data_IF_157243427675
#
_entry.id   IF_157243427675
#
_cell.length_a   1.000
_cell.length_b   1.000
_cell.length_c   1.000
_cell.angle_alpha   90.00
_cell.angle_beta   90.00
_cell.angle_gamma   90.00
#
_symmetry.space_group_name_H-M   'P 1'
#
loop_
_entity.id
_entity.type
_entity.pdbx_description
1 polymer ?
#
# COMPACT_ATOMS: atom_id res chain seq x y z
N UNK A 1 -23.63 3.23 -4.36
CA UNK A 1 -23.60 2.40 -5.64
C UNK A 1 -23.10 0.96 -4.95
N UNK A 2 -24.14 -0.07 -5.61
CA UNK A 2 -23.92 -1.36 -5.03
C UNK A 2 -23.01 -2.37 -6.19
N UNK A 3 -21.81 -2.24 -6.79
CA UNK A 3 -20.86 -2.76 -7.40
C UNK A 3 -20.69 -4.04 -7.20
N UNK A 4 -20.70 -5.38 -8.09
CA UNK A 4 -19.98 -6.71 -7.42
C UNK A 4 -18.35 -6.65 -6.50
N UNK A 5 -17.88 -5.85 -7.41
CA UNK A 5 -16.58 -5.51 -6.73
C UNK A 5 -16.09 -4.86 -5.04
N UNK A 6 -17.45 -4.47 -4.53
CA UNK A 6 -17.44 -3.81 -3.41
C UNK A 6 -18.11 -4.91 -2.48
N UNK A 7 -18.91 -5.90 -2.85
CA UNK A 7 -19.34 -7.53 -2.20
C UNK A 7 -17.92 -7.67 -1.24
N UNK A 8 -17.84 -8.10 -0.29
CA UNK A 8 -16.64 -8.55 0.55
C UNK A 8 -16.80 -10.29 0.86
N UNK A 9 -18.33 -10.68 0.50
CA UNK A 9 -18.01 -12.14 0.26
C UNK A 9 -17.93 -12.97 -0.87
N UNK A 10 -17.85 -12.31 -2.05
CA UNK A 10 -16.85 -12.53 -3.16
C UNK A 10 -15.37 -12.63 -2.98
N UNK A 11 -14.53 -13.61 -3.31
CA UNK A 11 -13.14 -13.68 -4.05
C UNK A 11 -12.54 -12.45 -4.44
N UNK A 12 -11.14 -12.01 -3.83
CA UNK A 12 -10.35 -10.45 -4.38
C UNK A 12 -10.25 -11.15 -5.86
N UNK A 13 -10.30 -12.31 -6.52
CA UNK A 13 -9.96 -12.25 -7.61
C UNK A 13 -11.56 -11.60 -8.45
N UNK A 14 -12.56 -12.17 -8.02
CA UNK A 14 -14.00 -12.02 -8.74
C UNK A 14 -14.23 -10.30 -8.31
N UNK A 15 -13.62 -9.61 -7.62
CA UNK A 15 -13.94 -8.09 -7.20
C UNK A 15 -12.94 -7.34 -8.44
N UNK A 16 -11.47 -7.99 -8.19
CA UNK A 16 -10.70 -7.48 -8.83
C UNK A 16 -10.88 -7.40 -10.55
N UNK A 17 -11.11 -8.34 -11.19
CA UNK A 17 -11.76 -9.22 -12.17
C UNK A 17 -13.13 -8.37 -12.80
N UNK A 18 -14.07 -8.12 -11.74
CA UNK A 18 -15.42 -7.10 -11.99
C UNK A 18 -15.09 -5.60 -12.09
N UNK A 19 -14.27 -5.25 -11.15
CA UNK A 19 -13.54 -3.62 -11.51
C UNK A 19 -12.95 -3.40 -12.83
N UNK A 20 -12.04 -4.66 -13.24
CA UNK A 20 -10.48 -4.48 -14.49
C UNK A 20 -12.06 -4.37 -15.78
N UNK A 21 -13.03 -5.28 -16.11
CA UNK A 21 -14.16 -5.61 -16.90
C UNK A 21 -14.78 -4.45 -17.12
N UNK A 22 -14.97 -3.35 -16.15
CA UNK A 22 -15.92 -2.18 -16.28
C UNK A 22 -14.91 -1.11 -16.73
N UNK A 23 -13.52 -1.19 -16.69
CA UNK A 23 -12.64 0.11 -17.31
C UNK A 23 -12.33 -0.02 -18.56
N UNK A 24 -12.58 1.33 -19.23
CA UNK A 24 -12.23 1.60 -20.60
C UNK A 24 -10.65 1.47 -21.02
N UNK A 25 -10.32 1.33 -22.01
CA UNK A 25 -8.82 1.58 -22.27
C UNK A 25 -7.91 2.12 -22.15
N UNK A 26 -8.51 3.43 -22.01
CA UNK A 26 -7.67 4.65 -21.25
C UNK A 26 -7.76 4.64 -19.67
N UNK A 27 -8.62 4.52 -18.90
CA UNK A 27 -8.34 4.30 -17.74
C UNK A 27 -7.94 2.84 -17.30
N UNK A 28 -7.96 1.47 -17.87
CA UNK A 28 -6.88 0.75 -17.82
C UNK A 28 -5.19 0.94 -17.70
N UNK A 29 -5.02 1.68 -18.68
CA UNK A 29 -3.65 2.54 -19.06
C UNK A 29 -3.29 3.06 -17.89
N UNK A 30 -4.12 4.16 -17.25
CA UNK A 30 -3.73 5.13 -16.31
C UNK A 30 -3.70 4.65 -14.71
N UNK A 31 -4.01 2.85 -14.88
CA UNK A 31 -3.96 2.21 -13.88
C UNK A 31 -2.81 1.51 -13.82
N UNK A 32 -1.58 1.67 -14.76
CA UNK A 32 -0.47 0.53 -15.05
C UNK A 32 0.80 1.68 -14.52
N UNK A 33 0.50 2.58 -14.02
CA UNK A 33 1.69 3.77 -14.05
C UNK A 33 1.83 4.03 -11.96
N UNK A 34 2.88 4.19 -11.45
CA UNK A 34 2.55 4.16 -10.05
C UNK A 34 1.81 5.36 -9.69
N UNK A 35 1.82 6.78 -9.66
CA UNK A 35 0.92 7.47 -9.79
C UNK A 35 -0.70 6.91 -10.02
N UNK A 36 -1.55 6.18 -10.05
CA UNK A 36 -3.11 5.33 -10.29
C UNK A 36 -3.75 7.07 -10.45
N UNK A 37 -4.46 7.51 -11.44
CA UNK A 37 -5.20 8.09 -11.60
C UNK A 37 -6.21 7.26 -10.92
N UNK A 38 -7.47 8.24 -9.76
CA UNK A 38 -8.73 7.52 -9.17
C UNK A 38 -9.26 7.69 -10.50
N UNK A 39 -10.40 6.74 -10.60
CA UNK A 39 -11.74 6.79 -10.79
C UNK A 39 -12.92 6.97 -10.84
N UNK A 40 -13.64 8.21 -11.11
CA UNK A 40 -14.41 8.67 -10.24
C UNK A 40 -15.91 8.38 -10.80
N UNK A 41 -16.00 8.20 -11.98
CA UNK A 41 -17.45 7.18 -11.82
C UNK A 41 -17.75 5.87 -11.37
N UNK A 42 -16.98 5.55 -10.69
CA UNK A 42 -16.56 3.70 -9.98
C UNK A 42 -16.58 4.08 -8.81
N UNK A 43 -16.04 5.46 -8.66
CA UNK A 43 -16.12 5.53 -6.98
C UNK A 43 -14.48 5.21 -6.64
N UNK A 44 -13.37 4.94 -7.15
CA UNK A 44 -12.46 3.93 -7.09
C UNK A 44 -11.62 5.59 -6.79
N UNK A 45 -10.35 5.66 -5.58
CA UNK A 45 -10.04 6.75 -5.32
C UNK A 45 -8.47 6.63 -6.49
N UNK A 46 -7.44 7.53 -6.44
CA UNK A 46 -6.49 7.70 -6.72
C UNK A 46 -5.21 6.71 -5.92
N UNK A 47 -4.10 6.24 -6.60
CA UNK A 47 -3.58 5.13 -5.77
C UNK A 47 -2.27 5.58 -6.27
N UNK A 48 -1.61 5.59 -4.81
CA UNK A 48 0.16 5.37 -5.56
C UNK A 48 0.45 4.06 -4.93
N UNK A 49 0.90 3.36 -6.08
CA UNK A 49 2.07 1.97 -5.90
C UNK A 49 2.99 2.20 -5.10
N UNK A 50 3.76 3.24 -5.87
CA UNK A 50 4.83 3.31 -5.04
C UNK A 50 5.51 3.69 -3.51
N UNK A 51 5.49 3.03 -2.64
CA UNK A 51 5.84 3.41 -0.89
C UNK A 51 7.08 2.06 -0.83
N UNK A 52 7.89 2.52 0.42
CA UNK A 52 9.22 2.24 0.46
C UNK A 52 9.05 1.56 1.99
N UNK A 53 10.09 0.60 1.92
CA UNK A 53 9.68 0.01 3.60
C UNK A 53 10.72 -0.67 4.01
N UNK A 54 12.13 -0.53 3.15
CA UNK A 54 13.08 -1.73 3.40
C UNK A 54 13.47 -2.08 5.08
N UNK A 55 13.62 -1.19 5.60
CA UNK A 55 14.09 -1.38 7.04
C UNK A 55 13.46 -0.58 7.43
N UNK A 56 12.07 0.15 7.69
CA UNK A 56 11.26 1.36 8.29
C UNK A 56 10.51 2.34 7.18
N UNK A 57 9.28 2.25 7.82
CA UNK A 57 9.43 3.11 6.67
C UNK A 57 9.40 4.52 5.98
N UNK A 58 9.74 4.33 5.04
CA UNK A 58 10.31 6.06 4.10
C UNK A 58 9.13 7.29 4.01
N UNK A 59 9.54 8.11 4.01
CA UNK A 59 9.26 9.32 3.82
C UNK A 59 9.36 9.84 2.51
N UNK A 60 9.85 8.98 1.70
CA UNK A 60 10.58 9.72 0.53
C UNK A 60 9.35 9.08 -0.31
N UNK A 61 9.02 9.81 -1.94
CA UNK A 61 7.96 9.35 -2.60
C UNK A 61 6.81 9.51 -2.16
N UNK A 62 6.29 9.21 -3.34
CA UNK A 62 4.56 9.56 -3.44
C UNK A 62 3.73 9.17 -2.14
N UNK A 63 4.19 8.09 -1.88
CA UNK A 63 3.25 6.91 -1.46
C UNK A 63 3.26 6.69 -0.15
N UNK A 64 4.06 7.48 0.39
CA UNK A 64 3.72 7.27 1.92
C UNK A 64 4.44 8.64 2.55
N UNK A 65 3.58 9.21 3.59
CA UNK A 65 4.32 10.72 4.09
C UNK A 65 3.69 11.00 5.45
N UNK A 66 4.72 11.44 6.57
CA UNK A 66 4.47 11.88 7.60
C UNK A 66 3.54 12.69 7.77
N UNK A 67 2.46 12.82 8.86
CA UNK A 67 1.93 13.56 9.39
C UNK A 67 2.23 14.28 10.33
N UNK A 68 1.20 15.08 11.53
CA UNK A 68 1.52 15.51 12.54
C UNK A 68 1.15 14.17 13.55
N UNK A 69 0.22 13.48 13.46
CA UNK A 69 -0.13 12.48 14.07
C UNK A 69 0.60 11.36 14.40
N UNK A 70 0.85 11.60 12.93
CA UNK A 70 3.05 9.73 12.79
C UNK A 70 4.00 10.68 12.54
N UNK A 71 4.33 11.68 12.69
CA UNK A 71 5.76 12.26 12.87
C UNK A 71 6.77 11.53 12.11
N UNK A 72 7.41 10.06 12.48
CA UNK A 72 8.18 9.94 12.18
C UNK A 72 8.02 8.04 12.58
N UNK A 73 8.83 7.39 11.93
CA UNK A 73 8.83 5.58 12.08
C UNK A 73 10.19 5.24 12.30
N UNK A 74 10.32 4.45 13.32
CA UNK A 74 11.29 3.53 13.66
C UNK A 74 12.20 2.95 12.27
N UNK A 75 13.51 3.47 12.18
CA UNK A 75 14.19 3.04 11.40
C UNK A 75 15.22 1.58 12.42
N UNK A 76 15.01 0.47 11.16
CA UNK A 76 15.64 -0.60 11.92
C UNK A 76 17.23 -0.91 11.54
N UNK A 77 18.01 -1.51 11.80
CA UNK A 77 19.57 -1.95 10.81
C UNK A 77 19.04 -2.20 9.45
N UNK A 78 19.33 -2.12 9.02
CA UNK A 78 19.51 -2.35 7.12
C UNK A 78 19.91 -4.07 7.14
N UNK A 79 19.07 -4.32 5.75
CA UNK A 79 19.13 -5.56 5.95
C UNK A 79 20.12 -6.44 6.33
N UNK A 80 21.51 -6.27 5.59
CA UNK A 80 22.26 -6.82 5.68
C UNK A 80 22.88 -7.22 7.24
N UNK A 81 22.50 -6.60 8.13
CA UNK A 81 23.19 -6.50 9.63
C UNK A 81 21.90 -7.05 10.50
N UNK A 82 20.56 -7.03 9.67
CA UNK A 82 19.43 -7.39 10.56
C UNK A 82 19.97 -9.02 10.02
N UNK A 83 20.18 -9.52 8.48
CA UNK A 83 20.49 -11.00 8.14
C UNK A 83 21.83 -11.43 9.37
N UNK A 84 22.41 -10.72 9.58
CA UNK A 84 23.80 -11.24 10.38
C UNK A 84 23.47 -11.32 11.40
N UNK A 85 22.29 -11.63 12.34
CA UNK A 85 21.61 -11.80 13.16
C UNK A 85 21.27 -13.30 13.52
N UNK A 86 21.44 -13.83 12.39
CA UNK A 86 20.60 -15.33 12.17
C UNK A 86 19.69 -15.68 13.12
N UNK A 87 18.50 -14.77 13.06
CA UNK A 87 17.46 -14.87 14.10
C UNK A 87 16.35 -14.56 13.28
N UNK A 88 15.75 -15.68 12.80
CA UNK A 88 14.63 -15.67 11.90
C UNK A 88 13.18 -15.15 12.64
N UNK A 89 12.98 -15.44 14.09
CA UNK A 89 12.33 -14.84 15.02
C UNK A 89 12.14 -13.14 15.47
N UNK A 90 13.58 -12.65 15.09
CA UNK A 90 13.83 -11.35 15.34
C UNK A 90 13.41 -10.38 13.91
N UNK A 91 13.51 -11.06 13.04
CA UNK A 91 13.60 -11.19 11.46
C UNK A 91 12.08 -10.83 11.49
N UNK A 92 10.63 -11.61 11.91
CA UNK A 92 9.04 -11.41 11.62
C UNK A 92 8.85 -10.67 12.78
N UNK A 93 9.39 -10.46 14.01
CA UNK A 93 9.18 -9.77 14.89
C UNK A 93 8.99 -7.88 14.19
N UNK A 94 10.35 -8.20 13.45
CA UNK A 94 10.57 -6.72 13.23
C UNK A 94 9.56 -6.17 11.54
N UNK A 95 9.35 -6.91 10.81
CA UNK A 95 8.47 -6.92 9.80
C UNK A 95 6.76 -7.08 9.96
N UNK A 96 6.80 -7.45 10.89
CA UNK A 96 5.05 -7.30 11.87
C UNK A 96 4.85 -6.38 12.12
N UNK A 97 5.59 -5.89 13.19
CA UNK A 97 5.59 -4.28 13.45
C UNK A 97 5.79 -2.85 12.50
N UNK A 98 6.65 -3.38 11.74
CA UNK A 98 6.83 -2.53 10.68
C UNK A 98 5.50 -2.30 9.88
N UNK A 99 5.10 -3.54 9.68
CA UNK A 99 3.56 -3.73 8.53
C UNK A 99 2.56 -2.99 9.46
N UNK A 100 2.38 -3.40 10.54
CA UNK A 100 0.74 -3.46 11.55
C UNK A 100 0.82 -2.26 12.01
N UNK A 101 2.12 -1.62 12.44
CA UNK A 101 1.68 -0.28 13.44
C UNK A 101 2.20 0.82 12.29
N UNK A 102 3.15 0.96 11.34
CA UNK A 102 3.85 2.26 10.92
C UNK A 102 2.88 2.03 9.33
N UNK A 103 3.17 0.89 8.63
CA UNK A 103 2.62 1.25 7.15
C UNK A 103 0.81 1.65 7.30
N UNK A 104 0.30 0.95 8.11
CA UNK A 104 -1.38 1.31 8.34
C UNK A 104 -1.42 2.67 8.41
N UNK A 105 -0.41 2.91 9.19
CA UNK A 105 -0.79 4.55 10.14
C UNK A 105 -0.36 5.73 8.86
N UNK A 106 1.01 5.62 8.23
CA UNK A 106 1.41 6.16 6.97
C UNK A 106 1.03 5.78 5.70
N UNK A 107 -0.29 5.00 4.94
CA UNK A 107 -0.23 4.86 4.16
C UNK A 107 -1.85 4.82 4.01
N UNK A 108 -2.48 5.25 3.21
CA UNK A 108 -4.21 5.96 3.00
C UNK A 108 -4.52 7.19 3.39
N UNK A 109 -4.12 7.74 4.12
CA UNK A 109 -4.63 9.01 4.38
C UNK A 109 -4.32 10.36 3.17
N UNK A 110 -5.04 10.68 2.54
CA UNK A 110 -5.41 11.87 2.24
C UNK A 110 -4.65 11.81 0.66
N UNK A 111 -4.90 11.61 -0.45
CA UNK A 111 -4.91 12.39 -1.66
C UNK A 111 -6.47 12.85 -1.79
#
# INVERSE_FOLDING_TARGET
SNFPFCNTSLSYETRAKDLVSRLTLQEKFQQSVNPSTGISRLGVPAYEWWSEALHGVLNVGPGTRFINRVPVATSFPAVILSAASFNESLWYKTWRILISLHLRAVCWRGM
#
